data_IF_437267928263
#
_entry.id   IF_437267928263
#
_cell.length_a   1.000
_cell.length_b   1.000
_cell.length_c   1.000
_cell.angle_alpha   90.00
_cell.angle_beta   90.00
_cell.angle_gamma   90.00
#
_symmetry.space_group_name_H-M   'P 1'
#
loop_
_entity.id
_entity.type
_entity.pdbx_description
1 polymer ?
#
# COMPACT_ATOMS: atom_id res chain seq x y z
N UNK A 1 -5.42 -2.28 39.71
CA UNK A 1 -5.59 -1.80 38.57
C UNK A 1 -4.26 -1.37 37.32
N UNK A 2 -4.19 -2.03 36.45
CA UNK A 2 -2.51 -1.37 35.70
C UNK A 2 -3.18 -0.31 34.82
N UNK A 3 -2.73 1.09 34.90
CA UNK A 3 -3.15 1.81 34.11
C UNK A 3 -1.92 1.75 33.22
N UNK A 4 -2.55 1.11 31.73
CA UNK A 4 -1.60 0.98 30.49
C UNK A 4 -1.47 2.56 30.12
N UNK A 5 0.38 2.44 30.32
CA UNK A 5 0.37 3.84 30.28
C UNK A 5 0.18 4.04 29.00
N UNK A 6 -0.02 5.32 28.41
CA UNK A 6 -0.79 5.73 27.32
C UNK A 6 1.03 6.56 26.28
N UNK A 7 0.87 6.11 25.44
CA UNK A 7 1.94 5.97 24.21
C UNK A 7 2.12 7.40 24.54
N UNK A 8 3.52 8.18 24.02
CA UNK A 8 4.04 9.24 24.02
C UNK A 8 3.44 9.48 22.98
N UNK A 9 2.80 10.55 22.97
CA UNK A 9 1.49 11.38 21.91
C UNK A 9 2.47 11.88 20.97
N UNK A 10 3.95 12.02 21.28
CA UNK A 10 5.14 12.50 19.99
C UNK A 10 5.44 11.14 19.01
N UNK A 11 5.51 10.70 19.88
CA UNK A 11 5.76 8.90 19.44
C UNK A 11 4.51 8.64 18.34
N UNK A 12 3.56 8.69 18.79
CA UNK A 12 2.28 7.73 17.77
C UNK A 12 1.96 9.16 17.02
N UNK A 13 2.42 10.08 16.86
CA UNK A 13 2.49 11.47 15.55
C UNK A 13 3.27 11.20 14.80
N UNK A 14 4.60 10.91 15.25
CA UNK A 14 5.48 10.35 14.38
C UNK A 14 5.42 8.82 13.59
N UNK A 15 4.88 7.85 14.45
CA UNK A 15 4.49 6.79 13.47
C UNK A 15 3.46 6.94 12.41
N UNK A 16 3.07 7.95 12.70
CA UNK A 16 1.51 8.17 11.41
C UNK A 16 2.09 8.64 10.70
N UNK A 17 3.03 9.63 10.74
CA UNK A 17 3.47 10.41 10.00
C UNK A 17 4.61 9.60 8.94
N UNK A 18 5.14 8.59 9.49
CA UNK A 18 6.13 7.31 8.91
C UNK A 18 5.05 6.77 8.07
N UNK A 19 4.05 6.60 8.57
CA UNK A 19 3.01 5.44 8.07
C UNK A 19 2.77 6.38 6.68
N UNK A 20 2.16 7.59 6.77
CA UNK A 20 1.92 8.34 5.44
C UNK A 20 2.63 7.93 4.28
N UNK A 21 4.12 8.68 4.74
CA UNK A 21 5.45 8.32 3.88
C UNK A 21 5.19 7.40 2.85
N UNK A 22 5.11 6.06 4.15
CA UNK A 22 5.49 5.22 3.42
C UNK A 22 4.22 4.95 2.52
N UNK A 23 3.20 4.63 2.86
CA UNK A 23 1.85 4.57 1.90
C UNK A 23 1.82 5.64 0.82
N UNK A 24 2.47 7.03 0.79
CA UNK A 24 2.49 7.57 -0.59
C UNK A 24 3.61 7.10 -1.11
N UNK A 25 4.86 6.70 -0.92
CA UNK A 25 6.12 5.87 -1.69
C UNK A 25 4.85 5.00 -2.47
N UNK A 26 4.23 3.95 -1.55
CA UNK A 26 4.02 3.07 -2.05
C UNK A 26 2.61 3.41 -3.49
N UNK A 27 2.03 4.29 -3.22
CA UNK A 27 1.21 5.26 -4.09
C UNK A 27 2.37 5.42 -5.41
N UNK A 28 2.97 5.91 -5.73
CA UNK A 28 4.48 6.52 -6.89
C UNK A 28 4.66 4.89 -7.25
N UNK A 29 4.75 3.76 -6.34
CA UNK A 29 5.26 2.31 -6.70
C UNK A 29 4.02 1.43 -7.53
N UNK A 30 2.26 1.66 -7.23
CA UNK A 30 1.26 1.53 -7.79
C UNK A 30 1.79 1.69 -8.90
N UNK A 31 1.61 3.29 -9.24
CA UNK A 31 1.58 3.89 -10.37
C UNK A 31 2.89 3.11 -11.29
N UNK A 32 3.99 3.79 -11.20
CA UNK A 32 4.45 2.98 -11.74
C UNK A 32 4.81 1.55 -12.33
N UNK A 33 3.86 0.39 -11.51
CA UNK A 33 4.23 -0.75 -12.26
C UNK A 33 2.45 -1.10 -12.86
N UNK A 34 1.31 0.14 -12.76
CA UNK A 34 0.45 0.14 -13.68
C UNK A 34 0.91 0.98 -15.23
N UNK A 35 1.86 1.60 -15.33
CA UNK A 35 2.58 2.36 -16.32
C UNK A 35 3.62 1.12 -17.14
N UNK A 36 4.13 0.42 -16.05
CA UNK A 36 5.10 -0.68 -16.80
C UNK A 36 4.27 -1.97 -17.57
N UNK A 37 3.35 -2.81 -16.79
CA UNK A 37 2.08 -3.13 -17.70
C UNK A 37 1.39 -2.43 -18.87
N UNK A 38 1.17 -1.54 -19.04
CA UNK A 38 0.57 -0.66 -20.39
C UNK A 38 1.65 -0.67 -21.36
N UNK A 39 3.20 -0.79 -20.66
CA UNK A 39 4.37 -0.71 -22.37
C UNK A 39 4.60 -1.89 -22.10
N UNK A 40 4.01 -2.89 -21.92
CA UNK A 40 3.79 -4.31 -22.43
C UNK A 40 2.72 -5.03 -22.87
N UNK A 41 1.48 -4.16 -22.89
CA UNK A 41 0.12 -4.56 -22.91
C UNK A 41 0.01 -5.21 -24.58
N UNK A 42 1.03 -4.79 -25.48
CA UNK A 42 0.71 -5.93 -26.95
C UNK A 42 1.05 -6.87 -26.98
N UNK A 43 2.21 -7.57 -26.05
CA UNK A 43 2.91 -8.63 -25.91
C UNK A 43 1.91 -9.28 -24.67
N UNK A 44 1.61 -8.84 -23.98
CA UNK A 44 0.56 -9.29 -22.73
C UNK A 44 -0.91 -10.19 -23.23
N UNK A 45 -1.44 -9.45 -24.99
CA UNK A 45 -2.80 -9.74 -25.45
C UNK A 45 -2.32 -10.85 -25.95
N UNK A 46 -0.77 -10.84 -26.57
CA UNK A 46 -0.81 -11.72 -28.11
C UNK A 46 0.23 -13.70 -26.75
N UNK A 47 0.44 -13.34 -26.00
CA UNK A 47 0.79 -14.54 -24.87
C UNK A 47 -0.16 -15.39 -24.07
N UNK A 48 0.40 -16.44 -23.42
CA UNK A 48 -0.51 -17.64 -22.76
C UNK A 48 -0.18 -16.58 -21.71
N UNK A 49 -0.21 -15.43 -21.35
CA UNK A 49 -0.10 -14.76 -19.99
C UNK A 49 -1.28 -13.76 -19.93
N UNK A 50 -2.31 -13.38 -20.85
CA UNK A 50 -3.47 -13.18 -21.21
C UNK A 50 -4.29 -12.91 -19.66
N UNK A 51 -4.72 -14.06 -19.30
CA UNK A 51 -5.37 -14.19 -17.38
C UNK A 51 -4.79 -13.79 -16.54
N UNK A 52 -3.25 -13.70 -16.29
CA UNK A 52 -2.22 -13.62 -15.38
C UNK A 52 -2.54 -11.79 -15.35
N UNK A 53 -2.08 -11.77 -16.32
CA UNK A 53 -2.12 -9.96 -16.80
C UNK A 53 -3.33 -9.10 -16.64
N UNK A 54 -4.85 -9.73 -16.89
CA UNK A 54 -5.75 -8.99 -16.22
C UNK A 54 -6.25 -9.61 -14.68
N UNK A 55 -5.81 -10.49 -14.64
CA UNK A 55 -6.03 -10.65 -12.70
C UNK A 55 -5.19 -8.93 -12.35
N UNK A 56 -3.21 -8.90 -12.48
CA UNK A 56 -2.49 -8.31 -12.33
C UNK A 56 -3.24 -6.90 -12.62
N UNK A 57 -3.78 -6.26 -13.53
CA UNK A 57 -4.30 -5.14 -13.60
C UNK A 57 -5.52 -4.78 -12.86
N UNK A 58 -6.40 -5.79 -12.66
CA UNK A 58 -7.72 -5.87 -11.54
C UNK A 58 -7.18 -5.59 -10.21
N UNK A 59 -5.55 -5.86 -10.09
CA UNK A 59 -5.29 -6.23 -8.22
C UNK A 59 -4.78 -4.45 -7.93
N UNK A 60 -4.19 -4.15 -9.43
CA UNK A 60 -3.69 -2.81 -9.41
C UNK A 60 -4.62 -1.56 -8.71
N UNK A 61 -5.88 -1.74 -9.61
CA UNK A 61 -7.29 -0.85 -9.45
C UNK A 61 -7.38 -1.08 -8.58
N UNK A 62 -7.94 -2.23 -7.28
CA UNK A 62 -8.08 -2.80 -6.23
C UNK A 62 -7.27 -2.36 -5.17
N UNK A 63 -6.14 -2.35 -5.47
CA UNK A 63 -4.85 -1.70 -4.32
C UNK A 63 -5.07 -0.29 -4.25
N UNK A 64 -5.07 0.86 -5.58
CA UNK A 64 -5.13 1.75 -5.77
C UNK A 64 -5.97 2.75 -4.53
N UNK A 65 -7.24 2.13 -4.90
CA UNK A 65 -8.60 2.28 -4.76
C UNK A 65 -8.67 1.94 -2.96
N UNK A 66 -7.88 0.70 -2.61
CA UNK A 66 -7.36 0.41 -0.84
C UNK A 66 -6.35 1.69 -0.14
N UNK A 67 -5.54 2.05 -0.82
CA UNK A 67 -4.70 3.16 -0.76
C UNK A 67 -5.34 4.30 -0.08
N UNK A 68 -6.07 4.55 -1.20
CA UNK A 68 -6.70 5.66 -1.12
C UNK A 68 -7.13 6.10 -0.05
N UNK A 69 -7.99 4.96 0.24
CA UNK A 69 -8.93 4.93 1.61
C UNK A 69 -8.23 4.71 2.73
N UNK A 70 -6.84 4.03 2.73
CA UNK A 70 -5.81 3.53 4.44
C UNK A 70 -5.32 5.10 4.07
N UNK A 71 -4.47 5.92 3.12
CA UNK A 71 -4.62 7.26 3.29
C UNK A 71 -5.41 7.79 4.01
N UNK A 72 -6.77 8.04 3.43
CA UNK A 72 -7.65 8.88 4.00
C UNK A 72 -7.62 8.70 5.51
N UNK A 73 -8.02 7.10 5.81
CA UNK A 73 -8.26 7.07 7.34
C UNK A 73 -7.00 7.59 8.11
N UNK A 74 -5.79 7.12 7.74
CA UNK A 74 -4.44 7.54 8.42
C UNK A 74 -4.06 9.03 8.76
N UNK A 75 -4.60 9.89 7.79
CA UNK A 75 -4.74 11.33 7.86
C UNK A 75 -5.71 11.82 8.81
N UNK A 76 -6.80 11.08 8.32
CA UNK A 76 -8.03 11.53 9.54
C UNK A 76 -7.55 11.30 11.35
N UNK A 77 -6.44 9.48 10.84
CA UNK A 77 -6.39 9.00 12.72
C UNK A 77 -5.22 10.30 13.41
N UNK A 78 -4.46 10.66 12.58
CA UNK A 78 -3.27 11.67 12.35
C UNK A 78 -4.13 13.24 13.13
N UNK A 79 -5.09 13.73 12.15
CA UNK A 79 -5.95 14.56 13.05
C UNK A 79 -6.46 14.20 14.00
N UNK A 80 -7.00 13.19 14.34
CA UNK A 80 -7.92 13.21 15.37
C UNK A 80 -6.83 13.30 16.98
N UNK A 81 -5.63 12.79 16.63
CA UNK A 81 -4.82 12.89 18.05
C UNK A 81 -4.43 14.45 18.75
N UNK A 82 -4.43 15.42 17.32
CA UNK A 82 -4.23 16.72 17.74
C UNK A 82 -5.81 17.07 18.21
N UNK A 83 -6.96 16.76 18.26
CA UNK A 83 -8.27 16.97 18.87
C UNK A 83 -8.09 16.34 20.09
N UNK A 84 -7.23 15.07 20.63
CA UNK A 84 -7.49 14.45 21.34
C UNK A 84 -6.42 15.13 23.06
N UNK A 85 -5.37 16.15 22.17
CA UNK A 85 -4.33 16.34 22.98
C UNK A 85 -5.08 17.93 23.56
N UNK A 86 -5.88 18.46 22.93
CA UNK A 86 -6.54 19.89 22.89
C UNK A 86 -8.21 19.59 23.58
N UNK A 87 -8.69 18.75 23.88
CA UNK A 87 -9.39 18.61 24.75
C UNK A 87 -9.43 18.35 26.29
N UNK A 88 -10.84 18.27 26.75
CA UNK A 88 -10.46 17.43 28.63
C UNK A 88 -10.82 16.48 28.60
N UNK A 89 -9.86 15.82 29.11
CA UNK A 89 -9.68 14.53 29.80
C UNK A 89 -11.08 13.60 29.41
N UNK A 90 -11.86 13.46 28.25
CA UNK A 90 -13.06 11.98 27.96
C UNK A 90 -12.56 10.85 28.36
N UNK A 91 -13.22 10.32 29.81
CA UNK A 91 -13.04 8.51 29.56
C UNK A 91 -12.46 7.80 28.76
N UNK A 92 -11.73 6.61 28.77
CA UNK A 92 -11.32 5.94 27.28
C UNK A 92 -10.59 6.27 26.44
N UNK A 93 -11.18 7.22 25.66
CA UNK A 93 -10.59 8.15 24.44
C UNK A 93 -9.38 7.87 24.01
N UNK A 94 -8.87 8.15 25.15
CA UNK A 94 -7.35 7.31 25.28
C UNK A 94 -6.74 5.81 24.31
N UNK A 95 -7.63 5.15 25.56
CA UNK A 95 -7.49 3.56 25.21
C UNK A 95 -8.03 3.14 24.15
N UNK A 96 -9.27 3.65 23.17
CA UNK A 96 -9.69 3.53 22.02
C UNK A 96 -9.11 4.16 20.85
N UNK A 97 -7.89 5.28 20.90
CA UNK A 97 -7.26 5.92 20.37
C UNK A 97 -5.84 4.75 19.54
N UNK A 98 -5.65 4.33 20.96
CA UNK A 98 -4.35 3.74 20.80
C UNK A 98 -4.53 2.08 20.15
N UNK A 99 -5.89 1.72 20.06
CA UNK A 99 -6.35 0.69 19.66
C UNK A 99 -7.02 1.13 18.07
N UNK A 100 -7.12 1.61 17.46
CA UNK A 100 -7.43 2.20 16.24
C UNK A 100 -5.96 2.46 15.75
N UNK A 101 -5.02 3.37 16.62
CA UNK A 101 -3.83 3.44 15.61
C UNK A 101 -3.14 2.19 15.44
N UNK A 102 -2.63 0.93 16.34
CA UNK A 102 -2.51 -0.12 15.87
C UNK A 102 -3.05 -0.93 14.64
N UNK A 103 -4.29 -0.75 15.18
CA UNK A 103 -5.20 -1.25 13.77
C UNK A 103 -4.72 -1.09 12.39
N UNK A 104 -4.40 0.66 12.46
CA UNK A 104 -4.29 1.15 10.92
C UNK A 104 -3.01 1.07 10.76
N UNK A 105 -2.05 0.90 11.66
CA UNK A 105 -0.77 0.59 11.56
C UNK A 105 -0.28 -1.13 11.18
N UNK A 106 -1.13 -1.82 11.22
CA UNK A 106 -1.09 -2.94 11.48
C UNK A 106 -2.29 -3.28 9.61
N UNK A 107 -2.63 -3.05 9.37
CA UNK A 107 -2.79 -2.51 8.05
C UNK A 107 -2.18 -2.33 6.93
N UNK A 108 -1.34 -1.49 6.76
CA UNK A 108 -0.22 -0.20 6.57
C UNK A 108 0.41 -1.50 6.04
N UNK A 109 0.99 -2.00 7.20
CA UNK A 109 2.04 -3.15 7.08
C UNK A 109 1.70 -4.58 6.22
N UNK A 110 0.16 -4.61 6.65
CA UNK A 110 0.01 -5.41 5.60
C UNK A 110 -0.22 -5.48 3.89
N UNK A 111 -0.82 -4.36 4.07
CA UNK A 111 -0.87 -3.72 2.61
C UNK A 111 0.36 -3.89 1.58
N UNK A 112 1.32 -3.23 2.41
CA UNK A 112 2.71 -2.93 2.14
C UNK A 112 3.27 -3.86 1.66
N UNK A 113 3.25 -5.31 2.10
CA UNK A 113 3.26 -6.55 1.85
C UNK A 113 2.43 -7.42 0.66
N UNK A 114 1.18 -6.92 0.53
CA UNK A 114 0.43 -7.15 -0.98
C UNK A 114 0.98 -6.70 -1.84
N UNK A 115 1.10 -5.36 -1.98
CA UNK A 115 2.16 -4.88 -2.97
C UNK A 115 3.23 -5.32 -3.47
N UNK A 116 4.34 -5.24 -2.27
CA UNK A 116 5.14 -6.14 -2.47
C UNK A 116 5.47 -7.14 -3.65
N UNK A 117 4.15 -8.15 -3.11
CA UNK A 117 3.94 -9.72 -3.33
C UNK A 117 3.63 -9.27 -4.70
N UNK A 118 2.80 -8.44 -5.48
CA UNK A 118 2.63 -8.06 -6.29
C UNK A 118 3.17 -7.77 -7.66
N UNK A 119 3.94 -6.69 -7.18
CA UNK A 119 5.81 -6.47 -7.97
C UNK A 119 6.35 -7.39 -8.17
N UNK A 120 6.78 -8.27 -7.34
CA UNK A 120 7.39 -9.48 -7.44
C UNK A 120 6.44 -10.32 -8.75
N UNK A 121 5.64 -10.83 -8.94
CA UNK A 121 4.76 -10.76 -9.89
C UNK A 121 4.56 -10.32 -10.93
N UNK A 122 4.82 -9.19 -11.25
CA UNK A 122 4.57 -8.30 -12.21
C UNK A 122 6.27 -8.28 -12.97
N UNK A 123 7.15 -8.27 -12.38
CA UNK A 123 8.41 -8.70 -12.49
C UNK A 123 8.85 -9.69 -13.33
N UNK A 124 8.35 -10.95 -12.75
CA UNK A 124 8.48 -11.81 -13.49
C UNK A 124 8.09 -12.49 -14.59
N UNK A 125 6.77 -12.12 -14.77
CA UNK A 125 5.46 -11.83 -15.14
C UNK A 125 6.50 -10.89 -16.93
N UNK A 126 7.01 -9.66 -16.74
CA UNK A 126 7.85 -8.99 -17.84
C UNK A 126 9.02 -9.73 -18.18
N UNK A 127 10.16 -10.02 -17.30
CA UNK A 127 10.89 -10.81 -17.26
C UNK A 127 11.56 -12.16 -18.74
N UNK A 128 9.57 -12.97 -18.66
CA UNK A 128 9.67 -13.99 -18.86
C UNK A 128 9.06 -13.29 -20.45
N UNK A 129 7.72 -12.21 -20.98
CA UNK A 129 7.64 -11.43 -22.23
C UNK A 129 9.11 -10.77 -22.78
N UNK A 130 10.18 -10.14 -21.97
CA UNK A 130 11.43 -9.90 -22.56
C UNK A 130 12.01 -11.02 -23.54
N UNK A 131 12.10 -12.28 -22.61
CA UNK A 131 13.03 -13.45 -22.69
C UNK A 131 12.56 -13.79 -24.13
N UNK A 132 11.17 -14.14 -24.34
CA UNK A 132 10.53 -14.34 -25.89
C UNK A 132 10.93 -13.44 -26.23
N UNK A 133 10.52 -11.98 -26.70
CA UNK A 133 10.66 -10.92 -27.44
C UNK A 133 12.65 -10.78 -28.12
N UNK A 134 13.57 -11.07 -26.70
CA UNK A 134 14.75 -11.50 -27.25
C UNK A 134 15.49 -12.74 -27.97
N UNK A 135 14.66 -13.86 -27.86
CA UNK A 135 14.48 -15.41 -28.63
C UNK A 135 14.19 -14.88 -29.83
N UNK A 136 13.17 -14.04 -29.81
CA UNK A 136 12.40 -14.25 -31.42
C UNK A 136 13.11 -12.83 -32.23
N UNK A 137 14.08 -12.03 -31.88
CA UNK A 137 15.02 -11.47 -32.20
C UNK A 137 16.40 -11.86 -32.84
N UNK A 138 16.64 -13.01 -32.31
CA UNK A 138 18.03 -13.73 -32.24
C UNK A 138 17.79 -15.00 -33.30
N UNK A 139 16.97 -15.19 -33.90
CA UNK A 139 16.23 -16.12 -34.83
C UNK A 139 15.71 -15.62 -36.08
N UNK A 140 16.72 -14.26 -36.26
CA UNK A 140 16.36 -13.71 -37.89
C UNK A 140 17.95 -13.59 -38.27
#
# INVERSE_FOLDING_TARGET
>A
MKYKEWRNPSSLHNETLRCISDLEFVRDEIQFLSDLIKEFTLELISSKHLEESKSIVSDLSTYEKTLESLLKDTENHKNNLQTLLDDIDIPDEEDEYQVEHNKIMSEAIAFNLKVRKLKAKIFDLIKEIMKVGKQKRLLK
#
